data_IF_273943450777
#
_entry.id   IF_273943450777
#
_cell.length_a   1.000
_cell.length_b   1.000
_cell.length_c   1.000
_cell.angle_alpha   90.00
_cell.angle_beta   90.00
_cell.angle_gamma   90.00
#
_symmetry.space_group_name_H-M   'P 1'
#
loop_
_entity.id
_entity.type
_entity.pdbx_description
1 polymer ?
#
# COMPACT_ATOMS: atom_id res chain seq x y z
N UNK A 1 8.17 -5.26 3.06
CA UNK A 1 9.12 -4.79 2.45
C UNK A 1 9.87 -6.25 2.62
N UNK A 2 9.89 -7.30 3.25
CA UNK A 2 10.70 -8.65 3.26
C UNK A 2 10.13 -9.65 2.50
N UNK A 3 9.22 -9.43 2.11
CA UNK A 3 8.32 -10.52 1.43
C UNK A 3 8.84 -10.06 -0.44
N UNK A 4 9.00 -8.92 -0.57
CA UNK A 4 9.39 -8.62 -1.95
C UNK A 4 10.62 -9.21 -2.46
N UNK A 5 10.58 -9.27 -3.92
CA UNK A 5 12.29 -9.58 -4.55
C UNK A 5 13.17 -8.91 -4.78
N UNK A 6 14.24 -9.06 -4.29
CA UNK A 6 15.36 -8.83 -4.03
C UNK A 6 15.50 -7.53 -4.76
N UNK A 7 15.80 -7.68 -5.95
CA UNK A 7 15.52 -6.22 -6.99
C UNK A 7 14.72 -5.26 -6.39
N UNK A 8 13.32 -5.44 -6.44
CA UNK A 8 12.48 -4.39 -6.11
C UNK A 8 13.10 -3.79 -4.53
N UNK A 9 13.75 -4.95 -3.62
CA UNK A 9 14.04 -4.05 -2.24
C UNK A 9 15.49 -3.48 -2.82
N UNK A 10 16.06 -3.34 -3.54
CA UNK A 10 17.10 -2.52 -4.00
C UNK A 10 16.40 -1.72 -4.79
N UNK A 11 15.38 -1.61 -5.46
CA UNK A 11 15.04 -0.53 -6.24
C UNK A 11 14.51 0.33 -5.13
N UNK A 12 13.73 -0.08 -4.16
CA UNK A 12 13.14 0.41 -3.21
C UNK A 12 14.88 1.50 -2.14
N UNK A 13 15.98 1.05 -2.51
CA UNK A 13 16.53 2.17 -1.32
C UNK A 13 17.34 3.42 -2.69
N UNK A 14 17.18 2.57 -3.75
CA UNK A 14 17.84 3.57 -4.68
C UNK A 14 17.02 4.79 -5.28
N UNK A 15 15.68 4.82 -5.65
CA UNK A 15 14.25 5.61 -6.25
C UNK A 15 14.11 6.70 -5.19
N UNK A 16 14.49 8.04 -5.99
CA UNK A 16 13.78 8.77 -4.76
C UNK A 16 12.31 9.53 -5.41
N UNK A 17 11.52 8.18 -4.89
CA UNK A 17 10.12 8.19 -6.19
C UNK A 17 9.43 9.48 -5.88
N UNK A 18 8.95 9.47 -6.96
CA UNK A 18 8.07 10.85 -7.75
C UNK A 18 9.30 12.24 -7.94
N UNK A 19 10.23 11.97 -7.60
CA UNK A 19 11.04 13.36 -7.63
C UNK A 19 11.90 13.33 -9.03
N UNK A 20 12.75 14.48 -9.58
CA UNK A 20 13.22 14.64 -10.51
C UNK A 20 14.86 13.80 -10.91
N UNK A 21 15.33 13.15 -11.77
CA UNK A 21 16.39 12.99 -11.47
C UNK A 21 16.89 12.85 -13.12
N UNK A 22 18.55 12.78 -13.00
CA UNK A 22 19.23 13.88 -14.25
C UNK A 22 19.00 12.65 -15.68
N UNK A 23 19.13 11.23 -15.30
CA UNK A 23 18.90 10.79 -16.48
C UNK A 23 18.57 9.36 -15.36
N UNK A 24 18.19 8.22 -16.32
CA UNK A 24 18.23 6.81 -16.20
C UNK A 24 19.42 6.37 -15.38
N UNK A 25 20.62 6.71 -16.15
CA UNK A 25 22.19 5.99 -15.29
C UNK A 25 22.24 6.34 -14.35
N UNK A 26 21.63 7.38 -13.96
CA UNK A 26 21.61 7.89 -11.97
C UNK A 26 20.86 6.75 -11.45
N UNK A 27 20.15 6.17 -12.01
CA UNK A 27 19.09 5.16 -11.19
C UNK A 27 20.31 3.94 -11.63
N UNK A 28 20.36 3.37 -12.37
CA UNK A 28 21.47 2.34 -12.72
C UNK A 28 23.15 2.45 -11.37
N UNK A 29 23.55 4.00 -11.87
CA UNK A 29 25.05 3.90 -11.03
C UNK A 29 24.59 3.46 -9.15
N UNK A 30 23.19 3.67 -8.85
CA UNK A 30 22.87 3.82 -7.43
C UNK A 30 22.53 2.47 -7.34
N UNK A 31 21.72 1.46 -8.54
CA UNK A 31 22.04 0.01 -7.84
C UNK A 31 22.72 -0.53 -8.01
N UNK A 32 23.99 -0.42 -8.50
CA UNK A 32 24.75 -0.95 -8.85
C UNK A 32 26.01 -0.92 -6.98
N UNK A 33 25.75 0.42 -6.71
CA UNK A 33 26.32 0.33 -5.18
C UNK A 33 25.59 0.22 -4.59
N UNK A 34 24.25 -0.10 -4.69
CA UNK A 34 23.67 -0.58 -3.27
C UNK A 34 23.76 -2.17 -3.68
N UNK A 35 23.86 -2.62 -4.59
CA UNK A 35 24.15 -4.07 -5.17
C UNK A 35 25.80 -4.32 -4.02
N UNK A 36 26.00 -3.83 -4.47
CA UNK A 36 27.59 -4.29 -3.55
C UNK A 36 27.34 -3.88 -2.44
N UNK A 37 27.03 -3.06 -2.12
CA UNK A 37 26.75 -2.74 -0.45
C UNK A 37 26.13 -4.21 -0.01
N UNK A 38 24.92 -4.59 -0.02
CA UNK A 38 24.25 -5.62 0.33
C UNK A 38 24.44 -6.77 -0.16
N UNK A 39 25.42 -7.22 -0.88
CA UNK A 39 26.03 -8.47 -1.53
C UNK A 39 26.06 -9.84 -0.31
N UNK A 40 25.14 -10.80 -0.31
CA UNK A 40 25.39 -11.94 0.23
C UNK A 40 24.72 -11.34 1.45
N UNK A 41 23.98 -10.64 1.59
CA UNK A 41 23.43 -10.37 3.12
C UNK A 41 21.99 -9.60 2.73
N UNK A 42 20.96 -9.98 3.97
CA UNK A 42 19.61 -9.60 4.12
C UNK A 42 19.52 -7.67 3.85
N UNK A 43 18.46 -7.50 3.14
CA UNK A 43 19.11 -5.61 2.74
C UNK A 43 17.50 -5.35 3.59
N UNK A 44 17.97 -4.42 4.37
CA UNK A 44 17.28 -4.04 5.43
C UNK A 44 16.02 -3.32 4.71
N UNK A 45 15.31 -2.84 5.33
CA UNK A 45 13.67 -2.15 5.05
C UNK A 45 14.86 -0.31 5.23
N UNK A 46 14.68 0.34 4.05
CA UNK A 46 14.35 2.22 4.38
C UNK A 46 14.26 2.20 5.64
N UNK A 47 14.49 3.17 5.77
CA UNK A 47 14.09 3.88 7.39
C UNK A 47 13.00 4.80 6.70
N UNK A 48 12.67 5.19 5.72
CA UNK A 48 11.77 6.60 5.01
C UNK A 48 10.33 5.14 4.33
N UNK A 49 10.60 3.98 4.47
CA UNK A 49 9.25 3.19 4.54
C UNK A 49 8.89 2.98 5.58
N UNK A 50 7.60 2.61 5.39
CA UNK A 50 6.53 2.09 6.80
C UNK A 50 5.05 2.31 5.69
N UNK A 51 4.21 1.66 6.48
CA UNK A 51 2.57 1.38 5.79
C UNK A 51 1.49 2.29 7.29
N UNK A 52 0.82 2.23 6.45
CA UNK A 52 -0.87 2.78 7.38
C UNK A 52 -1.63 1.68 7.30
N UNK A 53 -1.81 1.10 8.71
CA UNK A 53 -2.94 0.32 8.75
C UNK A 53 -4.39 0.89 9.66
N UNK A 54 -4.96 0.38 8.45
CA UNK A 54 -6.21 0.91 8.56
C UNK A 54 -7.46 -0.10 9.30
N UNK A 55 -7.81 0.51 10.58
CA UNK A 55 -8.93 0.13 11.09
C UNK A 55 -10.34 0.17 11.44
N UNK A 56 -11.16 -0.49 10.28
CA UNK A 56 -12.56 0.37 10.11
C UNK A 56 -13.37 0.11 11.49
N UNK A 57 -14.12 0.82 11.61
CA UNK A 57 -15.57 0.74 12.25
C UNK A 57 -16.60 0.28 11.72
N UNK A 58 -16.72 0.88 10.30
CA UNK A 58 -18.05 0.31 9.71
C UNK A 58 -17.61 0.57 8.19
N UNK A 59 -18.64 -0.46 7.30
CA UNK A 59 -18.42 -0.63 5.76
C UNK A 59 -19.44 -0.55 5.57
N UNK A 60 -19.65 0.28 4.53
CA UNK A 60 -20.96 0.57 3.71
C UNK A 60 -20.36 -0.03 2.04
N UNK A 61 -22.23 -1.26 1.96
CA UNK A 61 -22.11 -1.99 0.60
C UNK A 61 -23.15 -0.93 -0.28
N UNK A 62 -22.84 -0.76 -1.14
CA UNK A 62 -23.90 0.07 -2.33
C UNK A 62 -23.77 -0.73 -3.93
N UNK A 63 -25.01 -1.22 -4.12
CA UNK A 63 -25.67 -1.51 -5.04
C UNK A 63 -26.31 -0.71 -5.81
N UNK A 64 -26.00 -0.06 -7.34
CA UNK A 64 -26.82 0.78 -7.98
C UNK A 64 -28.28 -0.15 -8.53
N UNK A 65 -29.53 0.28 -8.64
CA UNK A 65 -30.45 -0.03 -9.05
C UNK A 65 -31.12 1.09 -9.63
N UNK A 66 -32.17 0.60 -10.43
CA UNK A 66 -32.89 1.67 -11.43
C UNK A 66 -33.72 2.76 -10.69
N UNK A 67 -34.41 3.76 -10.96
CA UNK A 67 -35.20 4.63 -10.22
C UNK A 67 -34.88 5.32 -9.03
N UNK A 68 -32.78 5.34 -9.32
CA UNK A 68 -32.23 5.95 -8.25
C UNK A 68 -32.70 4.99 -6.55
N UNK A 69 -33.24 3.65 -6.45
CA UNK A 69 -33.73 2.78 -5.66
C UNK A 69 -32.55 1.93 -5.11
N UNK A 70 -31.26 2.52 -4.62
CA UNK A 70 -29.96 1.60 -4.66
C UNK A 70 -29.88 1.34 -3.01
N UNK A 71 -29.41 -0.37 -3.31
CA UNK A 71 -29.24 -1.17 -2.74
C UNK A 71 -28.45 -0.41 -1.37
N UNK A 72 -28.18 -0.05 -0.13
CA UNK A 72 -27.61 0.09 0.64
C UNK A 72 -27.49 -0.68 2.14
N UNK A 73 -26.19 -1.08 2.52
CA UNK A 73 -26.39 -1.67 3.79
C UNK A 73 -25.17 -1.21 4.71
N UNK A 74 -24.93 -0.90 5.22
CA UNK A 74 -24.11 -0.41 6.61
C UNK A 74 -23.69 -1.85 7.68
N UNK A 75 -22.51 -2.02 7.85
CA UNK A 75 -21.91 -3.09 8.63
C UNK A 75 -20.90 -2.23 9.74
N UNK A 76 -21.48 -2.51 10.84
CA UNK A 76 -21.14 -1.44 12.22
C UNK A 76 -20.68 -2.34 13.57
N UNK A 77 -19.68 -2.14 13.89
CA UNK A 77 -19.34 -2.90 15.25
C UNK A 77 -20.32 -2.23 16.52
N UNK A 78 -20.70 -3.47 17.55
CA UNK A 78 -21.28 -2.80 18.35
C UNK A 78 -20.29 -4.03 19.78
N UNK A 79 -19.48 -3.62 20.01
CA UNK A 79 -18.70 -4.27 21.43
C UNK A 79 -17.45 -4.84 20.00
N UNK A 80 -17.76 -6.12 20.33
CA UNK A 80 -16.76 -6.96 19.37
C UNK A 80 -17.10 -7.47 18.44
N UNK A 81 -18.68 -7.12 17.88
CA UNK A 81 -19.66 -7.89 17.38
C UNK A 81 -19.72 -7.08 15.98
N UNK A 82 -20.16 -7.56 14.61
CA UNK A 82 -20.77 -6.73 13.59
C UNK A 82 -22.00 -6.94 13.49
N UNK A 83 -22.48 -5.63 13.37
CA UNK A 83 -24.34 -5.79 13.18
C UNK A 83 -24.35 -4.97 11.74
N UNK A 84 -25.37 -5.26 11.25
CA UNK A 84 -26.04 -4.48 9.78
C UNK A 84 -27.53 -3.86 9.97
N UNK A 85 -27.60 -2.86 9.15
CA UNK A 85 -28.53 -1.96 9.07
C UNK A 85 -28.50 -1.80 7.20
N UNK A 86 -30.12 -1.66 7.32
CA UNK A 86 -30.48 -1.38 5.79
C UNK A 86 -30.44 -0.19 5.69
N UNK A 87 -29.81 1.09 4.69
CA UNK A 87 -30.29 2.25 4.85
C UNK A 87 -30.76 3.10 3.01
N UNK A 88 -31.78 4.06 3.44
CA UNK A 88 -32.57 4.37 2.30
C UNK A 88 -31.25 5.19 1.19
N UNK A 89 -31.77 4.74 -0.39
CA UNK A 89 -30.62 5.47 -0.99
C UNK A 89 -30.91 7.17 -0.98
#
# INVERSE_FOLDING_TARGET
FKSRPRGSQLGAHVSPQSREIPSKNFLIQRIKKIENKYKGVKIPRPTNWGGIKVTPHSYEFWQGRPNRLHDRVKFFKVQSNWEYVKLAP
#
